data_IF_266168109318
#
_entry.id   IF_266168109318
#
_cell.length_a   1.000
_cell.length_b   1.000
_cell.length_c   1.000
_cell.angle_alpha   90.00
_cell.angle_beta   90.00
_cell.angle_gamma   90.00
#
_symmetry.space_group_name_H-M   'P 1'
#
loop_
_entity.id
_entity.type
_entity.pdbx_description
1 polymer ?
#
# COMPACT_ATOMS: atom_id res chain seq x y z
N UNK A 1 -0.06 -12.42 4.46
CA UNK A 1 0.65 -12.17 6.16
C UNK A 1 1.51 -10.34 5.22
N UNK A 2 1.32 -9.55 6.14
CA UNK A 2 1.17 -8.20 6.12
C UNK A 2 2.93 -8.35 6.14
N UNK A 3 3.46 -8.64 7.00
CA UNK A 3 4.97 -8.32 7.36
C UNK A 3 6.00 -9.42 5.84
N UNK A 4 4.79 -9.99 5.40
CA UNK A 4 6.03 -10.40 4.33
C UNK A 4 5.72 -9.50 2.86
N UNK A 5 4.68 -9.01 2.56
CA UNK A 5 4.71 -7.65 1.83
C UNK A 5 5.50 -6.41 1.86
N UNK A 6 6.06 -5.93 3.25
CA UNK A 6 6.66 -5.09 3.74
C UNK A 6 7.95 -5.65 3.49
N UNK A 7 8.10 -7.00 3.66
CA UNK A 7 9.75 -7.32 3.36
C UNK A 7 10.12 -7.28 2.06
N UNK A 8 8.98 -7.93 1.10
CA UNK A 8 9.30 -7.44 -0.62
C UNK A 8 9.72 -5.95 -0.74
N UNK A 9 8.70 -4.90 -0.42
CA UNK A 9 8.59 -3.83 -0.58
C UNK A 9 9.86 -3.48 -0.12
N UNK A 10 10.95 -3.80 1.54
CA UNK A 10 11.81 -3.27 1.65
C UNK A 10 13.07 -3.97 0.40
N UNK A 11 12.90 -5.47 0.01
CA UNK A 11 13.85 -5.66 -0.98
C UNK A 11 14.03 -5.04 -2.02
N UNK A 12 12.76 -4.66 -3.00
CA UNK A 12 12.85 -4.22 -4.06
C UNK A 12 13.32 -2.46 -3.56
N UNK A 13 13.40 -1.94 -2.60
CA UNK A 13 13.62 -0.62 -2.65
C UNK A 13 15.11 -0.37 -2.23
N UNK A 14 15.19 -0.71 -0.78
CA UNK A 14 16.99 -0.86 -0.81
C UNK A 14 17.56 -1.79 -1.27
N UNK A 15 17.55 -3.27 -1.37
CA UNK A 15 18.29 -4.11 -2.58
C UNK A 15 18.31 -3.47 -4.19
N UNK A 16 17.23 -3.39 -4.62
CA UNK A 16 16.95 -3.39 -6.07
C UNK A 16 16.65 -1.69 -6.44
N UNK A 17 17.16 -0.70 -6.00
CA UNK A 17 16.75 0.70 -6.13
C UNK A 17 15.40 0.98 -6.60
N UNK A 18 14.47 0.10 -6.15
CA UNK A 18 13.55 0.50 -6.93
C UNK A 18 12.66 2.08 -5.76
N UNK A 19 12.09 2.76 -6.74
CA UNK A 19 11.12 4.05 -6.01
C UNK A 19 9.71 4.19 -6.31
N UNK A 20 8.90 3.52 -7.34
CA UNK A 20 7.66 3.23 -7.63
C UNK A 20 7.24 1.95 -7.74
N UNK A 21 6.19 1.22 -7.16
CA UNK A 21 5.47 -0.42 -7.04
C UNK A 21 4.25 -0.55 -7.23
N UNK A 22 4.01 -0.78 -8.30
CA UNK A 22 2.48 -1.56 -8.20
C UNK A 22 2.17 -2.58 -7.96
N UNK A 23 1.06 -2.33 -6.56
CA UNK A 23 0.63 -3.74 -6.11
C UNK A 23 -0.68 -4.20 -7.32
N UNK A 24 -0.32 -5.49 -7.59
CA UNK A 24 -1.16 -5.82 -9.04
C UNK A 24 -2.24 -6.81 -8.71
N UNK A 25 -2.43 -6.63 -6.83
CA UNK A 25 -4.34 -7.34 -6.57
C UNK A 25 -4.97 -6.89 -7.21
N UNK A 26 -5.80 -7.65 -7.88
CA UNK A 26 -7.43 -7.68 -8.18
C UNK A 26 -8.22 -6.59 -7.63
N UNK A 27 -8.17 -6.45 -6.00
CA UNK A 27 -8.62 -5.77 -5.00
C UNK A 27 -7.94 -5.47 -4.17
N UNK A 28 -6.74 -4.85 -3.89
CA UNK A 28 -6.26 -4.36 -2.87
C UNK A 28 -7.18 -4.14 -1.04
N UNK A 29 -7.86 -3.10 -1.59
CA UNK A 29 -8.79 -2.21 -0.59
C UNK A 29 -9.65 -3.07 -0.08
N UNK A 30 -9.55 -4.97 0.11
CA UNK A 30 -10.57 -5.37 0.32
C UNK A 30 -10.49 -5.71 2.22
N UNK A 31 -9.47 -5.99 3.10
CA UNK A 31 -9.10 -6.23 3.93
C UNK A 31 -8.54 -4.43 4.74
N UNK A 32 -9.28 -3.91 5.49
CA UNK A 32 -8.73 -2.52 6.50
C UNK A 32 -8.00 -3.27 6.82
N UNK A 33 -7.76 -3.87 8.03
CA UNK A 33 -6.45 -4.45 8.83
C UNK A 33 -4.81 -4.84 8.50
N UNK A 34 -5.39 -5.57 6.89
CA UNK A 34 -4.26 -6.10 6.15
C UNK A 34 -3.54 -5.22 6.01
N UNK A 35 -4.37 -3.88 5.04
CA UNK A 35 -3.84 -2.62 4.14
C UNK A 35 -3.10 -1.66 5.30
N UNK A 36 -3.85 -1.15 6.70
CA UNK A 36 -3.41 -0.13 7.39
C UNK A 36 -2.08 -1.51 8.08
N UNK A 37 -1.78 -2.63 8.47
CA UNK A 37 -0.66 -3.53 8.82
C UNK A 37 0.38 -2.99 7.54
N UNK A 38 0.01 -3.34 6.53
CA UNK A 38 1.55 -2.69 5.11
C UNK A 38 1.58 -1.58 5.64
N UNK A 39 1.04 -0.56 5.29
CA UNK A 39 1.32 0.83 5.55
C UNK A 39 1.97 1.28 6.94
N UNK A 40 1.97 0.53 8.03
CA UNK A 40 2.83 0.73 9.59
C UNK A 40 4.38 0.34 9.37
N UNK A 41 3.73 -0.48 8.92
CA UNK A 41 5.33 -1.87 8.34
C UNK A 41 6.50 -1.11 7.70
N UNK A 42 5.46 -0.23 6.74
CA UNK A 42 6.79 0.78 5.91
C UNK A 42 6.95 1.75 6.30
N UNK A 43 6.12 2.28 7.26
CA UNK A 43 6.49 3.72 8.18
C UNK A 43 7.61 2.95 8.98
N UNK A 44 7.01 1.67 9.83
CA UNK A 44 8.05 1.62 10.88
C UNK A 44 9.81 1.34 10.47
N UNK A 45 9.65 0.41 8.96
CA UNK A 45 10.78 0.18 8.66
C UNK A 45 11.33 1.63 7.65
N UNK A 46 10.63 2.34 7.58
CA UNK A 46 11.21 3.83 6.83
C UNK A 46 11.23 3.65 4.99
N UNK A 47 10.64 2.60 4.74
CA UNK A 47 10.93 2.69 3.44
C UNK A 47 10.32 3.40 2.49
N UNK A 48 11.45 4.24 1.65
CA UNK A 48 10.83 5.56 1.32
C UNK A 48 10.67 5.25 -0.34
N UNK A 49 9.60 4.72 -1.11
CA UNK A 49 8.61 4.37 -1.97
C UNK A 49 7.40 5.28 -2.28
N UNK A 50 7.10 5.26 -3.53
CA UNK A 50 5.84 5.47 -4.02
C UNK A 50 5.05 4.07 -4.52
N UNK A 51 4.02 4.03 -3.99
CA UNK A 51 2.90 2.71 -4.54
C UNK A 51 1.61 3.18 -4.80
N UNK A 52 1.17 2.15 -5.45
CA UNK A 52 -0.10 2.50 -6.40
C UNK A 52 -0.96 1.26 -6.62
N UNK A 53 -2.57 1.19 -6.45
CA UNK A 53 -3.19 -0.10 -6.49
C UNK A 53 -4.01 0.00 -7.23
N UNK A 54 -4.85 -1.19 -7.59
CA UNK A 54 -6.09 -1.05 -7.94
C UNK A 54 -6.88 -1.77 -7.08
N UNK A 55 -7.89 -0.75 -7.21
CA UNK A 55 -9.41 -1.26 -5.72
C UNK A 55 -10.81 -0.79 -6.33
N UNK A 56 -11.71 -1.32 -5.24
CA UNK A 56 -13.27 -0.73 -5.25
C UNK A 56 -13.53 0.52 -4.70
N UNK A 57 -14.40 1.15 -5.83
CA UNK A 57 -15.02 2.57 -5.07
C UNK A 57 -15.71 2.39 -3.59
N UNK A 58 -16.79 1.21 -3.39
CA UNK A 58 -17.25 1.10 -2.54
C UNK A 58 -16.32 0.55 -0.95
N UNK A 59 -15.50 0.30 -1.09
CA UNK A 59 -14.72 -0.30 0.01
C UNK A 59 -13.42 0.94 0.24
N UNK A 60 -12.95 1.98 -0.72
CA UNK A 60 -12.44 2.89 -0.70
C UNK A 60 -13.06 4.19 0.34
N UNK A 61 -14.56 4.18 -0.03
CA UNK A 61 -15.39 4.82 0.93
C UNK A 61 -15.46 4.20 2.21
N UNK A 62 -15.82 2.81 2.46
CA UNK A 62 -15.53 2.26 3.36
C UNK A 62 -14.64 2.22 4.69
N UNK A 63 -13.61 2.17 3.92
CA UNK A 63 -12.10 2.49 4.65
C UNK A 63 -11.24 3.81 4.44
N UNK A 64 -12.30 4.78 4.07
CA UNK A 64 -11.48 6.34 4.15
C UNK A 64 -11.05 6.51 5.28
N UNK A 65 -10.83 5.99 6.45
CA UNK A 65 -10.29 6.87 7.10
C UNK A 65 -8.68 6.16 7.24
N UNK A 66 -7.99 5.26 6.37
CA UNK A 66 -7.20 4.75 5.97
C UNK A 66 -6.26 5.43 5.44
N UNK A 67 -6.91 6.52 4.26
CA UNK A 67 -6.54 7.22 3.37
C UNK A 67 -5.07 8.33 3.82
N UNK A 68 -5.39 8.88 5.05
CA UNK A 68 -4.16 9.70 5.36
C UNK A 68 -2.77 8.35 5.69
N UNK A 69 -3.38 7.12 6.75
CA UNK A 69 -2.21 6.72 6.46
C UNK A 69 -1.42 6.01 5.30
N UNK A 70 -2.27 5.61 4.73
CA UNK A 70 -1.68 5.01 3.14
C UNK A 70 -0.83 6.55 2.29
N UNK A 71 -1.60 7.77 2.53
CA UNK A 71 -0.47 8.59 1.90
C UNK A 71 0.65 9.20 2.79
N UNK A 72 0.98 8.67 3.78
CA UNK A 72 2.27 8.64 4.32
C UNK A 72 3.15 7.28 4.41
N UNK A 73 2.67 6.34 4.29
CA UNK A 73 3.24 5.02 3.34
C UNK A 73 3.52 5.23 2.23
N UNK A 74 3.34 6.54 1.66
CA UNK A 74 3.53 6.86 0.14
C UNK A 74 2.77 6.21 -0.94
N UNK A 75 1.71 5.83 -1.22
CA UNK A 75 0.02 6.01 -1.70
C UNK A 75 0.05 7.24 -2.03
N UNK A 76 0.32 7.05 -4.00
CA UNK A 76 0.72 8.19 -4.78
C UNK A 76 -1.07 8.29 -5.70
N UNK A 77 -1.20 7.11 -5.90
CA UNK A 77 -2.76 6.97 -6.55
C UNK A 77 -3.50 5.38 -6.53
N UNK A 78 -5.17 5.50 -6.89
CA UNK A 78 -5.38 4.74 -6.71
C UNK A 78 -6.20 4.59 -8.11
N UNK A 79 -6.52 3.35 -8.42
CA UNK A 79 -7.33 2.93 -9.69
C UNK A 79 -8.24 2.29 -9.40
N UNK A 80 -9.58 3.38 -9.27
CA UNK A 80 -10.96 2.63 -9.77
C UNK A 80 -11.96 1.98 -10.21
N UNK A 81 -12.37 1.27 -10.28
CA UNK A 81 -13.47 1.00 -10.95
C UNK A 81 -14.39 1.51 -10.44
N UNK A 82 -15.38 1.83 -11.58
CA UNK A 82 -16.45 2.47 -11.41
C UNK A 82 -17.95 1.65 -12.29
#
# INVERSE_FOLDING_TARGET
EPEWVVEQLDALVNRYGRTNIWFGDDCFNVNHDHVAAICEGVLEKGIDVNWYYQGRADLLVKHQDLLPLMRRSGNRMVQLGI
#
